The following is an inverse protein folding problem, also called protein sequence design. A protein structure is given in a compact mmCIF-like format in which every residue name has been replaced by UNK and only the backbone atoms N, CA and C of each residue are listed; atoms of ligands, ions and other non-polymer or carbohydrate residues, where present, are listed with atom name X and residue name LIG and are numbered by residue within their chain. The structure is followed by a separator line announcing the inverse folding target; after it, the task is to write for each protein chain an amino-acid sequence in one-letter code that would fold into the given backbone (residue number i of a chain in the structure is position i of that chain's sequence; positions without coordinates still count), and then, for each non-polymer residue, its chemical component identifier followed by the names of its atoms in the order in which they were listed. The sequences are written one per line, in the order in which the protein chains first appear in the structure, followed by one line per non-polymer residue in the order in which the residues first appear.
data_IF_231001142206
#
_entry.id   IF_231001142206
#
_cell.length_a   1.000
_cell.length_b   1.000
_cell.length_c   1.000
_cell.angle_alpha   90.00
_cell.angle_beta   90.00
_cell.angle_gamma   90.00
#
_symmetry.space_group_name_H-M   'P 1'
#
loop_
_entity.id
_entity.type
_entity.pdbx_description
1 polymer ?
#
# COMPACT_ATOMS: atom_id res chain seq x y z
N UNK A 1 7.76 -8.65 12.19
CA UNK A 1 8.21 -8.90 11.50
C UNK A 1 9.13 -7.59 10.30
N UNK A 2 8.76 -6.16 11.12
CA UNK A 2 8.81 -5.17 10.28
C UNK A 2 10.57 -4.72 10.19
N UNK A 3 10.92 -4.54 9.15
CA UNK A 3 12.83 -4.51 8.82
C UNK A 3 13.23 -3.35 9.79
N UNK A 4 13.04 -2.62 10.74
CA UNK A 4 13.62 -2.02 11.65
C UNK A 4 12.96 -1.97 12.82
N UNK A 5 12.72 -3.39 13.19
CA UNK A 5 12.62 -4.43 14.41
C UNK A 5 13.78 -4.88 14.83
N UNK A 6 14.22 -4.25 15.94
CA UNK A 6 15.17 -4.96 16.11
C UNK A 6 15.57 -5.16 18.17
N UNK A 7 14.71 -4.55 18.60
CA UNK A 7 14.09 -4.42 20.29
C UNK A 7 15.81 -3.83 20.89
N UNK A 8 16.36 -3.39 20.71
CA UNK A 8 17.97 -2.51 20.93
C UNK A 8 19.52 -3.89 21.07
N UNK A 9 19.02 -5.08 20.03
CA UNK A 9 19.89 -5.28 19.71
C UNK A 9 19.99 -5.79 18.23
N UNK A 10 20.71 -6.98 17.60
CA UNK A 10 20.81 -7.46 16.38
C UNK A 10 19.69 -7.95 15.90
N UNK A 11 19.54 -7.10 14.25
CA UNK A 11 17.90 -7.69 14.02
C UNK A 11 17.65 -8.89 13.71
N UNK A 12 18.55 -9.54 13.32
CA UNK A 12 19.25 -11.16 12.78
C UNK A 12 18.17 -11.91 13.76
N UNK A 13 19.01 -11.94 14.96
CA UNK A 13 18.94 -12.27 15.93
C UNK A 13 17.03 -12.33 16.37
N UNK A 14 16.81 -11.06 16.67
CA UNK A 14 15.73 -10.61 16.92
C UNK A 14 14.60 -11.34 15.94
N UNK A 15 14.93 -11.21 14.16
CA UNK A 15 14.17 -12.21 13.53
C UNK A 15 13.77 -13.46 13.71
N UNK A 16 15.02 -13.98 14.00
CA UNK A 16 15.32 -15.43 14.30
C UNK A 16 14.22 -15.92 15.66
N UNK A 17 14.32 -15.34 16.76
CA UNK A 17 13.73 -15.06 18.02
C UNK A 17 12.02 -15.50 18.06
N UNK A 18 11.69 -14.22 17.32
CA UNK A 18 10.33 -13.59 17.00
C UNK A 18 9.48 -15.02 16.30
N UNK A 19 10.40 -15.43 14.95
CA UNK A 19 9.82 -16.73 14.68
C UNK A 19 9.82 -17.62 15.49
N UNK A 20 10.65 -17.87 16.19
CA UNK A 20 10.86 -19.31 16.89
C UNK A 20 9.27 -18.75 17.89
N UNK A 21 9.04 -17.63 18.41
CA UNK A 21 8.01 -17.48 19.63
C UNK A 21 6.40 -17.75 18.40
N UNK A 22 6.95 -17.06 17.71
CA UNK A 22 5.63 -17.33 16.41
C UNK A 22 5.35 -18.78 16.36
N UNK A 23 6.06 -19.66 15.86
CA UNK A 23 5.68 -21.05 15.70
C UNK A 23 5.32 -22.06 16.92
N UNK A 24 6.20 -21.79 18.19
CA UNK A 24 6.21 -22.32 19.27
C UNK A 24 4.71 -22.09 20.20
N UNK A 25 4.20 -20.94 19.67
CA UNK A 25 3.25 -20.36 21.07
C UNK A 25 1.93 -20.30 20.02
N UNK A 26 1.65 -19.44 18.91
CA UNK A 26 0.58 -19.13 18.03
C UNK A 26 0.66 -19.94 17.28
N UNK A 27 1.63 -20.51 16.62
CA UNK A 27 0.57 -22.12 15.60
C UNK A 27 1.19 -23.24 16.75
N UNK A 28 0.86 -23.29 17.67
CA UNK A 28 0.34 -24.04 18.16
C UNK A 28 -0.99 -24.19 19.07
N UNK A 29 -2.02 -25.03 18.67
CA UNK A 29 -3.20 -25.02 18.96
C UNK A 29 -3.74 -25.17 20.37
N UNK A 30 -2.62 -26.09 21.13
CA UNK A 30 -3.07 -26.17 22.12
C UNK A 30 -2.52 -24.50 22.93
N UNK A 31 -1.12 -24.00 22.86
CA UNK A 31 -0.20 -23.01 23.27
C UNK A 31 -1.42 -21.78 23.29
N UNK A 32 -1.56 -21.38 21.99
CA UNK A 32 -2.70 -20.15 21.34
C UNK A 32 -3.57 -19.88 21.90
N UNK A 33 -4.60 -20.74 22.57
CA UNK A 33 -5.69 -20.34 24.00
C UNK A 33 -5.75 -19.78 24.98
N UNK A 34 -4.26 -20.02 25.07
CA UNK A 34 -3.51 -19.66 26.34
C UNK A 34 -2.99 -19.12 26.12
N UNK A 35 -2.44 -17.91 25.21
CA UNK A 35 -2.07 -16.87 24.99
C UNK A 35 -2.88 -15.64 24.89
N UNK A 36 -3.20 -15.43 25.35
CA UNK A 36 -4.10 -14.15 26.03
C UNK A 36 -3.48 -13.23 26.28
N UNK A 37 -2.07 -13.09 26.43
CA UNK A 37 -1.03 -11.31 27.06
C UNK A 37 0.03 -12.24 26.97
N UNK A 38 0.80 -10.64 26.61
CA UNK A 38 2.34 -11.08 26.86
C UNK A 38 3.05 -11.70 28.55
N UNK A 39 2.44 -11.30 29.38
CA UNK A 39 2.73 -11.91 30.56
C UNK A 39 2.06 -13.91 30.31
N UNK A 40 0.90 -13.40 29.99
CA UNK A 40 0.85 -15.42 29.86
C UNK A 40 1.55 -16.26 28.88
N UNK A 41 2.40 -15.55 27.91
CA UNK A 41 3.18 -16.16 26.59
C UNK A 41 4.31 -16.39 27.55
N UNK A 42 5.39 -15.85 28.44
CA UNK A 42 6.39 -15.68 29.04
C UNK A 42 6.03 -16.56 30.30
N UNK A 43 4.92 -17.07 30.87
CA UNK A 43 4.60 -17.94 31.89
C UNK A 43 4.62 -19.27 31.06
N UNK A 44 4.08 -19.25 29.85
CA UNK A 44 3.85 -20.78 28.90
C UNK A 44 5.00 -21.28 28.32
N UNK A 45 6.34 -20.55 28.48
CA UNK A 45 7.65 -20.66 27.63
C UNK A 45 8.74 -21.35 29.30
N UNK A 46 7.71 -21.60 29.90
CA UNK A 46 9.34 -21.86 31.35
C UNK A 46 10.15 -23.19 30.59
N UNK A 47 10.17 -23.53 29.82
CA UNK A 47 10.88 -24.99 29.22
C UNK A 47 11.82 -24.42 28.36
N UNK A 48 11.46 -23.36 27.56
CA UNK A 48 12.49 -22.58 27.04
C UNK A 48 13.10 -21.29 27.31
N UNK A 49 13.97 -21.11 28.32
CA UNK A 49 14.68 -19.56 28.98
C UNK A 49 14.93 -18.56 28.18
N UNK A 50 15.26 -18.99 26.66
CA UNK A 50 16.07 -18.42 25.77
C UNK A 50 14.66 -17.18 25.04
N UNK A 51 13.62 -18.44 24.60
CA UNK A 51 12.61 -17.81 24.49
C UNK A 51 11.77 -16.97 25.28
N UNK A 52 12.04 -17.38 26.48
CA UNK A 52 10.74 -16.50 27.39
C UNK A 52 11.64 -15.51 28.17
N UNK A 53 13.07 -15.34 27.68
CA UNK A 53 13.60 -13.90 27.99
C UNK A 53 13.58 -13.13 27.32
N UNK A 54 13.26 -13.65 25.74
CA UNK A 54 12.97 -12.95 24.25
C UNK A 54 11.25 -12.41 25.03
N UNK A 55 10.65 -13.10 24.93
CA UNK A 55 8.91 -13.03 25.53
C UNK A 55 8.61 -11.85 26.67
N UNK A 56 9.94 -11.75 27.59
CA UNK A 56 9.34 -11.00 28.50
C UNK A 56 10.53 -9.50 28.10
N UNK A 57 11.18 -9.40 27.45
CA UNK A 57 11.37 -8.06 26.56
C UNK A 57 10.78 -7.71 25.60
N UNK A 58 9.95 -8.85 25.19
CA UNK A 58 8.63 -7.51 24.02
C UNK A 58 7.87 -7.04 25.46
N UNK A 59 7.51 -7.74 26.16
CA UNK A 59 6.80 -7.95 27.25
C UNK A 59 7.15 -6.06 27.96
N UNK A 60 8.00 -5.67 27.91
CA UNK A 60 8.62 -5.13 28.75
C UNK A 60 8.95 -3.37 27.73
N UNK A 61 9.39 -4.08 26.32
CA UNK A 61 9.20 -2.58 25.28
C UNK A 61 7.88 -2.11 24.99
N UNK A 62 6.95 -3.11 25.53
CA UNK A 62 5.74 -2.81 24.92
C UNK A 62 4.90 -2.55 25.97
N UNK A 63 5.33 -2.18 27.51
CA UNK A 63 4.91 -1.74 28.72
C UNK A 63 4.26 -0.38 28.80
N UNK A 64 4.51 0.35 27.97
CA UNK A 64 4.33 1.90 27.79
C UNK A 64 2.78 2.12 27.50
N UNK A 65 2.15 1.20 26.20
CA UNK A 65 1.18 1.17 25.61
C UNK A 65 0.06 0.24 26.57
N UNK A 66 0.71 -0.83 26.93
CA UNK A 66 0.18 -2.06 27.99
C UNK A 66 -0.12 -1.37 29.33
N UNK A 67 0.11 -0.19 29.68
CA UNK A 67 -0.35 0.57 31.36
C UNK A 67 -1.39 1.18 31.27
N UNK A 68 -1.98 1.09 29.34
CA UNK A 68 -3.41 1.30 29.56
C UNK A 68 -4.88 0.94 29.66
N UNK A 69 -4.42 -0.30 29.82
CA UNK A 69 -5.73 -1.21 30.13
C UNK A 69 -6.68 -1.44 29.14
N UNK A 70 -7.18 -2.89 28.74
CA UNK A 70 -8.01 -2.92 27.63
C UNK A 70 -9.70 -1.85 28.04
N UNK A 71 -9.89 -1.61 29.34
CA UNK A 71 -11.72 -0.58 29.34
C UNK A 71 -10.75 1.12 29.44
N UNK A 72 -9.62 1.31 29.52
CA UNK A 72 -9.97 2.51 30.02
C UNK A 72 -9.39 3.50 28.99
N UNK A 73 -10.66 4.53 28.66
CA UNK A 73 -10.19 5.46 27.76
C UNK A 73 -9.16 6.65 28.26
N UNK A 74 -8.13 6.80 27.28
CA UNK A 74 -6.86 8.03 27.60
C UNK A 74 -6.96 8.88 26.28
N UNK A 75 -6.36 9.97 27.19
CA UNK A 75 -6.09 11.24 26.00
C UNK A 75 -5.19 11.14 24.58
N UNK A 76 -5.45 10.65 23.69
CA UNK A 76 -4.41 10.73 22.03
C UNK A 76 -3.33 10.73 22.18
N UNK A 77 -3.22 12.33 22.92
CA UNK A 77 -2.05 12.76 23.29
C UNK A 77 -1.12 11.28 24.00
N UNK A 78 -1.18 11.22 25.16
CA UNK A 78 -0.81 10.18 26.21
C UNK A 78 -0.88 8.33 25.00
N UNK A 79 -1.50 8.17 24.06
CA UNK A 79 -1.67 6.94 23.63
C UNK A 79 -0.30 7.53 22.74
N UNK A 80 -0.43 8.20 21.90
CA UNK A 80 0.46 8.33 20.84
C UNK A 80 1.88 8.23 21.24
N UNK A 81 1.95 8.98 22.42
CA UNK A 81 3.37 9.46 23.06
C UNK A 81 3.78 7.92 23.35
N UNK A 82 3.16 7.05 24.17
CA UNK A 82 3.34 5.66 24.63
C UNK A 82 3.92 4.81 22.89
N UNK A 83 3.27 4.96 21.79
CA UNK A 83 2.70 4.25 21.24
C UNK A 83 4.71 4.81 20.39
N UNK A 84 4.75 6.09 20.17
CA UNK A 84 6.05 6.76 20.09
C UNK A 84 7.34 5.81 20.61
N UNK A 85 7.12 6.11 22.07
CA UNK A 85 8.36 5.00 22.61
C UNK A 85 8.64 3.73 22.62
N UNK A 86 7.28 3.05 22.45
CA UNK A 86 7.56 1.91 21.90
C UNK A 86 7.90 1.25 20.83
N UNK A 87 7.70 2.29 19.21
CA UNK A 87 8.03 2.58 17.94
C UNK A 87 9.76 2.53 18.25
N UNK A 88 10.26 3.27 18.83
CA UNK A 88 11.72 3.62 19.14
C UNK A 88 12.44 2.75 19.70
N UNK A 89 11.59 2.19 20.82
CA UNK A 89 12.27 0.89 21.68
C UNK A 89 12.51 -0.15 20.77
N UNK A 90 11.40 -0.81 20.47
CA UNK A 90 11.63 -1.54 19.34
C UNK A 90 12.73 -1.68 18.04
N UNK A 91 12.64 -0.12 17.57
CA UNK A 91 13.03 0.13 16.29
C UNK A 91 15.25 0.16 17.25
N UNK A 92 15.58 0.26 18.20
CA UNK A 92 16.40 0.90 18.73
C UNK A 92 17.61 -0.72 17.94
N UNK A 93 18.84 -0.53 17.94
CA UNK A 93 20.01 -1.71 17.82
C UNK A 93 20.96 -1.82 18.87
N UNK A 94 21.94 -2.45 18.64
CA UNK A 94 23.18 -2.17 19.55
C UNK A 94 24.04 -0.82 19.03
N UNK A 95 24.21 -0.36 17.86
CA UNK A 95 24.72 0.96 17.14
C UNK A 95 23.70 2.19 17.03
N UNK A 96 22.51 2.31 17.31
CA UNK A 96 22.08 3.33 17.34
C UNK A 96 20.61 3.14 17.62
N UNK A 97 20.29 4.64 18.26
CA UNK A 97 18.99 4.55 19.01
C UNK A 97 17.54 4.28 18.16
N UNK A 98 16.12 4.13 18.20
CA UNK A 98 15.30 4.05 17.18
C UNK A 98 14.96 5.30 16.96
N UNK A 99 14.80 6.28 17.54
CA UNK A 99 14.89 7.83 16.99
C UNK A 99 15.48 8.13 15.95
N UNK A 100 16.87 7.75 15.81
CA UNK A 100 18.12 7.50 14.66
C UNK A 100 17.61 7.20 13.42
N UNK A 101 16.98 5.98 13.77
CA UNK A 101 16.74 4.54 12.85
C UNK A 101 15.20 4.86 12.05
N UNK A 102 14.35 5.57 12.75
CA UNK A 102 12.76 5.70 12.34
C UNK A 102 12.43 7.02 11.73
N UNK A 103 13.06 7.99 12.56
CA UNK A 103 12.70 9.33 12.26
C UNK A 103 14.32 10.17 11.14
N UNK A 104 14.80 9.03 10.25
CA UNK A 104 15.32 9.40 9.38
C UNK A 104 14.96 9.22 7.98
N UNK A 105 15.75 10.02 6.94
CA UNK A 105 15.10 10.14 5.09
C UNK A 105 13.98 10.80 5.42
N UNK A 106 13.28 10.89 4.06
CA UNK A 106 12.48 11.55 4.16
C UNK A 106 10.98 11.28 4.22
N UNK A 107 11.20 9.88 4.54
CA UNK A 107 9.63 9.19 4.82
C UNK A 107 9.84 9.46 6.25
N UNK A 108 10.90 9.13 7.37
CA UNK A 108 10.66 9.26 8.72
C UNK A 108 10.83 10.56 9.13
N UNK A 109 11.34 11.92 8.49
CA UNK A 109 10.87 13.39 8.64
C UNK A 109 9.75 13.38 8.41
N UNK A 110 8.92 12.61 7.63
CA UNK A 110 7.95 13.00 7.03
C UNK A 110 6.39 12.75 8.00
N UNK A 111 7.18 11.33 8.73
CA UNK A 111 6.25 11.04 9.52
C UNK A 111 6.33 11.60 11.32
N UNK A 112 7.76 11.66 11.31
CA UNK A 112 7.35 12.88 12.79
C UNK A 112 7.23 13.85 12.65
N UNK A 113 6.79 14.84 11.30
CA UNK A 113 5.95 16.38 11.47
C UNK A 113 4.77 16.13 11.43
N UNK A 114 4.49 14.63 10.98
CA UNK A 114 3.01 14.53 10.85
C UNK A 114 2.48 14.37 12.49
N UNK A 115 3.43 12.96 12.77
CA UNK A 115 3.04 13.01 14.57
C UNK A 115 2.73 13.92 15.53
N UNK A 116 4.12 14.62 15.53
CA UNK A 116 4.08 16.24 16.07
C UNK A 116 2.90 17.14 15.44
N UNK A 117 2.40 17.08 14.83
CA UNK A 117 0.86 17.97 14.57
C UNK A 117 -0.30 17.39 14.94
N UNK A 118 -0.04 16.03 14.76
CA UNK A 118 -1.16 14.95 15.24
C UNK A 118 -1.28 15.33 17.35
N UNK A 119 0.07 15.61 17.93
CA UNK A 119 -0.10 15.53 19.06
C UNK A 119 -0.57 17.23 19.17
N UNK A 120 -0.43 18.20 18.25
CA UNK A 120 -0.67 19.62 18.64
C UNK A 120 -2.07 19.67 18.70
N UNK A 121 -2.22 18.84 18.05
CA UNK A 121 -3.83 19.23 17.63
C UNK A 121 -5.13 17.68 18.37
N UNK A 122 -4.28 17.02 19.26
CA UNK A 122 -4.36 16.08 20.40
C UNK A 122 -5.68 16.73 21.68
N UNK A 123 -4.98 17.60 22.22
CA UNK A 123 -6.07 18.45 23.14
C UNK A 123 -7.38 18.77 22.67
N UNK A 124 -7.56 18.63 21.71
CA UNK A 124 -9.68 18.82 20.73
C UNK A 124 -10.07 17.63 20.81
N UNK A 125 -9.32 16.29 20.65
CA UNK A 125 -9.72 15.12 20.39
C UNK A 125 -10.48 14.57 21.13
N UNK A 126 -11.40 13.46 21.53
CA UNK A 126 -11.74 12.66 22.68
C UNK A 126 -11.08 12.20 23.04
N UNK A 127 -11.25 11.49 24.40
CA UNK A 127 -10.17 10.50 25.04
C UNK A 127 -10.75 9.16 23.94
N UNK A 128 -9.90 8.17 23.80
CA UNK A 128 -10.28 6.85 22.93
C UNK A 128 -9.65 5.72 23.91
N UNK A 129 -10.59 4.78 23.92
CA UNK A 129 -9.76 3.28 24.04
C UNK A 129 -9.05 2.68 23.86
N UNK A 130 -7.98 1.93 24.21
CA UNK A 130 -6.59 1.50 23.60
C UNK A 130 -7.37 0.47 22.17
N UNK A 131 -8.41 -0.37 22.05
CA UNK A 131 -9.24 -0.86 21.07
C UNK A 131 -9.49 -0.19 19.62
N UNK A 132 -9.56 0.95 19.92
CA UNK A 132 -10.04 1.67 19.38
C UNK A 132 -9.11 2.56 18.25
N UNK A 133 -7.77 3.12 19.21
CA UNK A 133 -6.65 3.54 19.14
C UNK A 133 -5.83 2.75 17.66
N UNK A 134 -5.73 1.95 16.95
CA UNK A 134 -5.21 1.15 16.01
C UNK A 134 -5.95 2.35 14.63
N UNK A 135 -7.49 2.12 14.44
CA UNK A 135 -8.49 2.38 13.45
C UNK A 135 -7.88 4.10 13.45
N UNK A 136 -8.23 4.65 14.66
CA UNK A 136 -7.84 6.25 14.78
C UNK A 136 -6.58 6.75 14.10
N UNK A 137 -5.38 6.07 14.41
CA UNK A 137 -4.27 6.27 14.02
C UNK A 137 -4.05 5.50 12.46
N UNK A 138 -4.60 5.02 11.98
CA UNK A 138 -4.19 4.58 10.45
C UNK A 138 -5.29 5.30 9.44
N UNK A 139 -6.69 5.68 10.61
CA UNK A 139 -7.35 6.97 9.69
C UNK A 139 -6.51 8.47 9.73
N UNK A 140 -6.06 8.77 10.85
CA UNK A 140 -4.85 10.52 10.53
C UNK A 140 -3.78 10.20 9.36
N UNK A 141 -3.05 8.90 9.17
CA UNK A 141 -2.15 8.73 9.07
C UNK A 141 -2.31 8.49 7.41
N UNK A 142 -3.15 8.07 6.83
CA UNK A 142 -3.74 7.53 5.40
C UNK A 142 -3.71 8.71 4.38
N UNK A 143 -4.04 9.79 4.95
CA UNK A 143 -4.17 10.72 4.17
C UNK A 143 -2.86 11.39 3.70
N UNK A 144 -1.69 11.47 4.42
CA UNK A 144 -0.70 11.79 4.24
C UNK A 144 0.26 11.16 3.34
N UNK A 145 0.28 11.10 1.98
CA UNK A 145 1.43 10.06 1.11
C UNK A 145 2.54 10.69 1.55
N UNK A 146 3.83 10.16 1.56
CA UNK A 146 5.11 10.62 1.36
C UNK A 146 5.23 10.34 0.17
N UNK A 147 5.42 11.90 -0.52
CA UNK A 147 6.37 11.73 -2.02
C UNK A 147 7.64 11.90 -1.73
N UNK A 148 8.49 10.90 -2.44
CA UNK A 148 9.45 10.28 -2.46
C UNK A 148 10.57 11.43 -3.33
N UNK A 149 11.45 12.16 -3.27
CA UNK A 149 12.18 13.10 -3.32
C UNK A 149 12.51 13.20 -5.12
N UNK A 150 12.17 13.45 -6.16
CA UNK A 150 12.39 13.42 -7.57
C UNK A 150 14.08 12.97 -7.65
N UNK A 151 14.61 12.32 -7.86
CA UNK A 151 15.79 12.03 -8.12
C UNK A 151 15.87 12.34 -9.45
N UNK A 152 16.70 13.37 -9.85
CA UNK A 152 16.37 14.35 -11.00
C UNK A 152 16.67 13.65 -12.55
N UNK A 153 15.94 13.00 -12.88
CA UNK A 153 16.13 12.35 -14.20
C UNK A 153 15.12 13.28 -15.05
N UNK A 154 15.35 14.30 -15.20
CA UNK A 154 14.46 14.87 -16.33
C UNK A 154 13.02 14.99 -16.19
N UNK A 155 12.17 13.39 -16.25
CA UNK A 155 11.36 12.69 -16.46
C UNK A 155 10.29 12.64 -15.43
N UNK A 156 8.77 13.57 -15.64
CA UNK A 156 7.97 13.31 -14.49
C UNK A 156 6.95 13.19 -14.97
N UNK A 157 5.86 12.32 -13.91
CA UNK A 157 4.42 11.67 -14.26
C UNK A 157 3.59 12.69 -13.17
N UNK A 158 3.03 13.45 -14.07
CA UNK A 158 1.91 14.29 -13.56
C UNK A 158 0.38 14.31 -13.98
N UNK A 159 -0.49 14.16 -12.86
CA UNK A 159 -2.07 14.72 -12.65
C UNK A 159 -1.93 16.16 -13.39
N UNK A 160 -2.99 15.83 -14.30
CA UNK A 160 -3.17 16.87 -14.94
C UNK A 160 -3.50 18.27 -14.46
N UNK A 161 -3.84 18.52 -12.69
CA UNK A 161 -3.34 19.50 -12.19
C UNK A 161 -2.09 19.71 -12.00
N UNK A 162 -1.32 19.59 -11.56
CA UNK A 162 -0.07 19.33 -11.54
C UNK A 162 1.06 19.67 -12.57
N UNK A 163 0.39 19.32 -13.97
CA UNK A 163 0.72 19.84 -14.81
C UNK A 163 0.36 21.27 -15.32
N UNK A 164 -0.49 21.85 -14.72
CA UNK A 164 -1.06 23.19 -15.23
C UNK A 164 0.25 24.35 -15.03
N UNK A 165 0.65 24.94 -15.82
CA UNK A 165 1.78 26.19 -15.59
C UNK A 165 3.46 25.89 -16.01
N UNK A 166 2.98 24.44 -16.18
CA UNK A 166 4.49 23.68 -16.42
C UNK A 166 4.96 24.17 -17.68
N UNK A 167 5.93 24.14 -18.05
CA UNK A 167 6.87 24.16 -19.62
C UNK A 167 7.73 22.54 -19.48
N UNK A 168 7.63 21.98 -20.60
CA UNK A 168 7.82 21.11 -20.86
C UNK A 168 8.83 20.68 -22.23
N UNK A 169 9.39 19.88 -22.65
CA UNK A 169 10.27 19.89 -24.06
C UNK A 169 9.32 19.29 -24.68
N UNK A 170 8.74 18.39 -24.05
CA UNK A 170 7.97 17.26 -24.69
C UNK A 170 6.93 16.53 -23.42
N UNK A 171 5.88 16.24 -24.32
CA UNK A 171 4.68 15.41 -23.01
C UNK A 171 3.80 14.65 -23.99
N UNK A 172 3.41 13.33 -22.98
CA UNK A 172 2.78 12.30 -23.49
C UNK A 172 1.79 12.27 -22.49
N UNK A 173 0.71 12.66 -23.23
CA UNK A 173 -1.02 13.17 -22.77
C UNK A 173 -1.40 11.18 -22.94
N UNK A 174 -1.28 10.69 -21.55
CA UNK A 174 -2.17 9.53 -21.57
C UNK A 174 -3.38 9.49 -21.31
N UNK A 175 -4.40 8.16 -21.64
CA UNK A 175 -5.86 8.04 -21.15
C UNK A 175 -6.72 8.51 -21.79
N UNK A 176 -6.70 9.13 -23.16
CA UNK A 176 -7.43 9.83 -24.39
C UNK A 176 -8.51 9.04 -24.52
N UNK A 177 -9.38 8.34 -23.55
CA UNK A 177 -10.38 7.64 -23.37
C UNK A 177 -11.71 7.96 -23.38
N UNK A 178 -12.74 7.89 -23.65
CA UNK A 178 -14.12 8.21 -23.21
C UNK A 178 -14.32 8.34 -21.67
N UNK A 179 -14.75 8.97 -20.93
CA UNK A 179 -14.55 8.97 -19.59
C UNK A 179 -13.98 8.57 -18.65
N UNK A 180 -12.66 8.31 -19.35
CA UNK A 180 -11.06 8.89 -18.62
C UNK A 180 -10.88 9.89 -18.58
N UNK A 181 -9.93 10.40 -19.47
CA UNK A 181 -10.11 11.89 -19.83
C UNK A 181 -11.05 12.22 -20.75
N UNK A 182 -11.72 13.42 -20.61
CA UNK A 182 -12.36 14.10 -19.46
C UNK A 182 -13.15 12.62 -18.69
N UNK A 183 -13.32 12.44 -17.39
CA UNK A 183 -14.06 11.88 -16.55
C UNK A 183 -15.34 12.46 -16.66
N UNK A 184 -16.36 10.96 -16.65
CA UNK A 184 -17.43 11.90 -16.44
C UNK A 184 -18.14 12.57 -15.11
N UNK A 185 -19.31 13.78 -14.87
CA UNK A 185 -19.11 14.64 -13.98
C UNK A 185 -19.91 13.31 -13.25
N UNK A 186 -19.54 13.68 -12.00
CA UNK A 186 -20.14 12.62 -10.54
C UNK A 186 -21.71 13.30 -10.40
N UNK A 187 -22.43 12.20 -10.45
CA UNK A 187 -23.94 12.46 -10.22
C UNK A 187 -24.11 12.42 -8.63
N UNK A 188 -24.87 13.99 -8.62
CA UNK A 188 -24.81 14.16 -6.76
C UNK A 188 -25.98 13.46 -6.71
N UNK A 189 -26.09 12.84 -5.44
CA UNK A 189 -27.32 11.90 -5.21
C UNK A 189 -28.11 12.39 -4.54
N UNK A 190 -28.07 14.10 -3.62
CA UNK A 190 -28.55 14.85 -3.10
C UNK A 190 -29.48 15.88 -3.97
N UNK A 191 -28.44 16.56 -4.36
CA UNK A 191 -28.60 17.76 -5.09
C UNK A 191 -28.82 17.90 -6.83
N UNK A 192 -30.19 18.25 -7.39
CA UNK A 192 -30.48 18.23 -8.46
C UNK A 192 -29.51 19.36 -8.98
N UNK A 193 -29.55 19.67 -10.50
CA UNK A 193 -28.73 20.69 -11.21
C UNK A 193 -29.64 22.29 -10.90
N UNK A 194 -30.74 21.94 -10.84
CA UNK A 194 -30.84 23.45 -10.83
C UNK A 194 -31.51 24.20 -8.65
N UNK A 195 -31.38 22.64 -7.88
CA UNK A 195 -30.94 22.74 -6.56
C UNK A 195 -29.37 23.05 -6.17
N UNK A 196 -28.43 22.64 -7.18
CA UNK A 196 -27.20 23.38 -6.85
C UNK A 196 -26.85 24.58 -7.48
N UNK A 197 -27.30 25.19 -7.93
CA UNK A 197 -27.30 26.37 -9.14
C UNK A 197 -28.16 27.36 -7.79
N UNK A 198 -29.50 27.36 -6.73
CA UNK A 198 -29.92 28.05 -6.18
C UNK A 198 -28.98 28.36 -4.78
N UNK A 199 -28.74 27.24 -4.60
CA UNK A 199 -27.46 26.98 -3.24
C UNK A 199 -26.12 27.59 -3.70
N UNK A 200 -26.03 27.83 -5.10
CA UNK A 200 -24.67 28.91 -5.59
C UNK A 200 -23.24 27.52 -5.62
N UNK A 201 -24.08 26.04 -5.40
CA UNK A 201 -22.72 25.19 -5.92
C UNK A 201 -22.34 25.39 -7.42
N UNK A 202 -20.84 25.18 -7.51
CA UNK A 202 -20.50 25.10 -9.24
C UNK A 202 -21.33 24.13 -9.97
N UNK A 203 -21.37 24.08 -11.01
CA UNK A 203 -21.96 23.27 -12.30
C UNK A 203 -21.16 22.40 -12.26
N UNK A 204 -21.35 20.69 -12.34
CA UNK A 204 -20.84 19.58 -12.33
C UNK A 204 -19.67 19.61 -13.92
N UNK A 205 -20.71 20.13 -14.93
CA UNK A 205 -20.45 19.92 -16.39
C UNK A 205 -18.78 21.56 -15.93
N UNK A 206 -18.68 22.24 -15.19
CA UNK A 206 -17.33 23.34 -14.87
C UNK A 206 -16.21 22.74 -15.35
N UNK A 207 -16.17 21.17 -14.40
CA UNK A 207 -15.12 20.37 -14.57
C UNK A 207 -14.39 20.06 -15.62
N UNK A 208 -15.37 19.56 -16.84
CA UNK A 208 -15.43 19.39 -18.42
C UNK A 208 -14.99 20.23 -18.71
N UNK A 209 -15.23 21.90 -18.62
CA UNK A 209 -14.75 22.94 -19.14
C UNK A 209 -13.27 23.29 -18.86
N UNK A 210 -12.78 22.65 -17.75
CA UNK A 210 -11.54 22.70 -16.62
C UNK A 210 -10.78 21.87 -17.34
N UNK A 211 -11.32 20.43 -18.19
CA UNK A 211 -10.48 19.26 -18.20
C UNK A 211 -10.01 19.44 -20.04
N UNK A 212 -11.13 20.39 -20.66
CA UNK A 212 -10.99 20.50 -21.55
C UNK A 212 -9.84 21.79 -21.99
N UNK A 213 -9.61 22.76 -21.29
CA UNK A 213 -8.72 24.10 -20.95
C UNK A 213 -7.11 23.06 -20.65
N UNK A 214 -7.16 22.11 -20.14
CA UNK A 214 -6.19 21.43 -19.47
C UNK A 214 -5.48 20.80 -20.37
N UNK A 215 -6.18 20.12 -21.46
CA UNK A 215 -5.85 19.43 -22.74
C UNK A 215 -5.46 20.24 -24.03
N UNK A 216 -6.19 21.42 -23.98
CA UNK A 216 -5.81 22.84 -25.17
C UNK A 216 -4.21 23.24 -24.66
N UNK A 217 -3.83 23.84 -23.10
CA UNK A 217 -2.94 24.13 -23.00
C UNK A 217 -1.92 23.12 -22.78
N UNK A 218 -2.13 22.00 -22.24
CA UNK A 218 -0.41 20.92 -22.41
C UNK A 218 -0.90 20.36 -24.05
N UNK A 219 -1.62 20.41 -25.44
CA UNK A 219 -1.62 20.22 -26.60
C UNK A 219 -0.36 21.76 -27.02
N UNK A 220 -0.53 22.60 -26.41
CA UNK A 220 0.69 23.84 -27.02
C UNK A 220 1.96 23.61 -26.80
N UNK A 221 2.46 22.80 -26.16
CA UNK A 221 3.23 21.86 -25.94
C UNK A 221 4.48 21.25 -27.65
N UNK A 222 5.81 21.55 -27.63
CA UNK A 222 6.45 21.51 -28.98
C UNK A 222 6.46 20.25 -29.14
N UNK A 223 6.40 19.38 -28.46
CA UNK A 223 6.63 17.65 -28.71
C UNK A 223 5.11 17.43 -28.12
N UNK A 224 4.60 17.19 -28.46
CA UNK A 224 3.51 15.52 -27.87
C UNK A 224 3.07 14.49 -28.59
N UNK A 225 2.78 13.54 -27.55
CA UNK A 225 2.84 12.69 -28.09
C UNK A 225 1.38 12.10 -27.19
N UNK A 226 0.69 11.74 -28.15
CA UNK A 226 -1.37 11.54 -27.60
C UNK A 226 -1.25 10.00 -27.97
N UNK A 227 -1.77 9.19 -26.50
CA UNK A 227 -1.73 7.73 -26.17
C UNK A 227 -3.24 7.54 -25.67
N UNK A 228 -3.87 6.41 -26.15
CA UNK A 228 -4.92 6.13 -25.59
C UNK A 228 -5.17 4.56 -25.19
N UNK A 229 -6.01 3.65 -24.35
CA UNK A 229 -6.07 2.16 -24.58
C UNK A 229 -6.69 1.80 -26.08
N UNK A 230 -6.43 0.79 -26.62
CA UNK A 230 -7.08 0.04 -27.59
C UNK A 230 -8.65 -0.62 -26.75
N UNK A 231 -8.13 -1.17 -25.16
CA UNK A 231 -9.35 -1.95 -24.84
C UNK A 231 -8.87 -1.90 -23.20
N UNK A 232 -9.69 -2.19 -22.32
CA UNK A 232 -9.60 -1.92 -20.63
C UNK A 232 -10.72 -2.84 -20.39
N UNK A 233 -9.92 -3.88 -19.21
CA UNK A 233 -10.27 -5.08 -18.88
C UNK A 233 -11.32 -5.99 -20.13
N UNK A 234 -10.44 -6.14 -21.06
CA UNK A 234 -10.82 -6.68 -22.17
C UNK A 234 -11.74 -5.98 -23.31
N UNK A 235 -12.87 -5.42 -23.14
CA UNK A 235 -13.64 -4.25 -23.69
C UNK A 235 -12.93 -3.32 -24.46
N UNK A 236 -13.70 -3.42 -25.87
CA UNK A 236 -12.78 -1.95 -26.67
C UNK A 236 -13.58 -0.55 -25.69
N UNK A 237 -12.36 -0.11 -26.17
CA UNK A 237 -12.08 1.66 -25.69
C UNK A 237 -13.17 2.77 -26.37
N UNK A 238 -13.62 3.65 -26.45
CA UNK A 238 -13.93 4.74 -27.28
C UNK A 238 -12.80 5.44 -26.83
N UNK A 239 -12.43 6.56 -28.30
CA UNK A 239 -11.58 7.59 -28.14
C UNK A 239 -12.51 8.74 -27.40
N UNK A 240 -11.50 9.44 -26.82
CA UNK A 240 -11.59 10.78 -25.90
C UNK A 240 -12.92 11.80 -26.76
N UNK A 241 -13.48 12.16 -26.18
CA UNK A 241 -13.80 13.69 -27.19
C UNK A 241 -12.91 14.43 -27.45
N UNK A 242 -12.08 14.54 -26.89
CA UNK A 242 -10.92 15.53 -27.01
C UNK A 242 -9.91 15.45 -28.12
N UNK A 243 -10.25 14.10 -28.47
CA UNK A 243 -9.33 13.50 -29.95
C UNK A 243 -10.59 13.84 -31.20
N UNK A 244 -11.76 13.51 -30.81
CA UNK A 244 -12.75 13.48 -32.09
C UNK A 244 -12.65 15.58 -32.02
N UNK A 245 -12.90 16.10 -31.30
CA UNK A 245 -12.66 17.76 -31.90
C UNK A 245 -11.56 18.18 -32.05
N UNK A 246 -10.09 17.23 -31.96
CA UNK A 246 -8.97 17.79 -32.55
C UNK A 246 -9.23 17.31 -34.57
N UNK A 247 -9.01 16.39 -34.58
CA UNK A 247 -9.33 15.69 -35.70
C UNK A 247 -10.89 16.79 -36.59
N UNK A 248 -11.96 17.32 -35.81
CA UNK A 248 -12.67 18.83 -36.66
C UNK A 248 -11.44 19.58 -36.50
N UNK A 249 -11.19 19.81 -35.63
CA UNK A 249 -10.51 21.28 -35.96
C UNK A 249 -9.09 21.03 -37.29
N UNK A 250 -8.30 20.03 -36.79
CA UNK A 250 -7.55 19.80 -38.23
C UNK A 250 -8.01 19.63 -39.31
N UNK A 251 -8.79 18.81 -39.73
CA UNK A 251 -9.67 18.79 -41.13
C UNK A 251 -10.18 20.30 -41.56
N UNK A 252 -11.13 21.31 -40.33
CA UNK A 252 -11.42 22.75 -40.89
C UNK A 252 -10.42 23.63 -41.31
N UNK A 253 -9.17 22.94 -40.69
CA UNK A 253 -7.42 23.94 -41.23
C UNK A 253 -7.32 23.72 -42.27
N UNK A 254 -7.64 22.37 -42.68
CA UNK A 254 -6.96 21.63 -44.05
C UNK A 254 -5.76 21.01 -43.74
N UNK A 255 -5.38 20.62 -42.69
CA UNK A 255 -4.48 20.09 -41.90
C UNK A 255 -4.83 18.46 -41.99
N UNK A 256 -3.34 17.57 -41.70
CA UNK A 256 -3.36 16.13 -42.14
C UNK A 256 -4.16 16.22 -40.98
N UNK A 257 -4.97 14.60 -40.74
CA UNK A 257 -5.54 14.13 -39.18
C UNK A 257 -4.41 13.10 -38.89
N UNK A 258 -4.66 13.02 -37.59
CA UNK A 258 -3.60 12.46 -36.83
C UNK A 258 -3.50 11.09 -37.11
N UNK A 259 -2.22 10.47 -37.39
CA UNK A 259 -2.03 9.26 -37.32
C UNK A 259 -1.67 7.83 -36.32
N UNK A 260 -2.46 7.29 -36.49
CA UNK A 260 -2.28 6.09 -35.19
C UNK A 260 -0.66 5.41 -35.38
N UNK A 261 0.15 5.52 -36.56
CA UNK A 261 1.50 5.12 -37.20
C UNK A 261 2.52 5.47 -36.58
N UNK A 262 2.39 7.21 -36.43
CA UNK A 262 2.99 8.22 -36.14
C UNK A 262 4.08 7.99 -34.32
N UNK A 263 2.89 7.27 -33.99
CA UNK A 263 3.50 6.47 -32.31
C UNK A 263 3.97 5.09 -32.50
N UNK A 264 4.22 4.61 -33.69
CA UNK A 264 5.03 3.30 -33.93
C UNK A 264 6.10 3.57 -33.29
N UNK A 265 7.28 4.31 -33.53
CA UNK A 265 8.47 3.95 -32.86
C UNK A 265 8.57 4.00 -30.63
N UNK A 266 7.73 4.43 -30.56
CA UNK A 266 7.46 4.66 -29.19
C UNK A 266 6.67 3.36 -28.53
N UNK A 267 5.83 3.11 -29.40
CA UNK A 267 5.51 1.23 -28.95
C UNK A 267 6.64 0.42 -29.42
N UNK A 268 7.25 0.45 -30.39
CA UNK A 268 8.29 -0.74 -30.50
C UNK A 268 9.21 -0.48 -29.61
N UNK A 269 9.45 0.83 -28.79
CA UNK A 269 10.75 1.06 -27.86
C UNK A 269 10.02 -0.10 -26.45
N UNK A 270 8.80 0.89 -26.36
CA UNK A 270 7.90 -0.32 -25.00
C UNK A 270 8.16 -1.59 -25.05
N UNK A 271 7.59 -1.94 -26.34
CA UNK A 271 7.75 -3.67 -26.35
C UNK A 271 9.18 -4.25 -26.00
N UNK A 272 10.70 -3.21 -26.54
CA UNK A 272 11.93 -4.00 -25.98
C UNK A 272 12.27 -3.97 -24.99
N UNK A 273 11.79 -2.80 -23.99
CA UNK A 273 11.92 -2.40 -23.04
C UNK A 273 10.99 -3.07 -21.79
N UNK A 274 10.03 -3.92 -22.17
CA UNK A 274 9.24 -4.54 -21.37
C UNK A 274 8.88 -6.21 -22.32
N UNK A 275 9.75 -6.87 -22.26
CA UNK A 275 9.78 -7.87 -23.10
C UNK A 275 9.13 -9.60 -22.52
N UNK A 276 8.04 -10.00 -23.54
CA UNK A 276 6.71 -10.84 -22.40
C UNK A 276 7.88 -12.10 -22.30
N UNK A 277 8.56 -12.44 -21.20
CA UNK A 277 8.69 -13.39 -20.93
C UNK A 277 7.85 -14.50 -21.25
N UNK A 278 8.70 -15.84 -21.49
CA UNK A 278 8.25 -16.94 -21.45
C UNK A 278 7.79 -17.56 -20.49
N UNK A 279 6.10 -17.86 -20.84
CA UNK A 279 5.37 -18.48 -19.35
C UNK A 279 6.08 -19.89 -19.03
N UNK A 280 6.35 -19.20 -17.99
CA UNK A 280 7.43 -20.68 -16.94
C UNK A 280 5.86 -21.08 -16.66
N UNK A 281 5.88 -22.16 -16.74
CA UNK A 281 5.03 -23.54 -16.50
C UNK A 281 5.61 -24.11 -14.98
N UNK A 282 4.77 -23.76 -13.93
CA UNK A 282 5.42 -24.22 -12.70
C UNK A 282 4.92 -25.70 -12.49
N UNK A 283 5.89 -26.83 -12.36
CA UNK A 283 4.74 -28.42 -12.76
C UNK A 283 4.24 -28.34 -11.41
N UNK A 284 3.33 -29.00 -11.45
CA UNK A 284 2.70 -29.56 -10.11
C UNK A 284 3.85 -30.32 -9.11
N UNK A 285 3.81 -29.55 -7.45
CA UNK A 285 4.52 -30.36 -6.89
C UNK A 285 4.84 -31.51 -6.71
N UNK A 286 5.09 -32.47 -7.22
CA UNK A 286 5.82 -33.88 -6.78
C UNK A 286 6.58 -34.23 -6.10
N UNK A 287 6.59 -34.29 -4.82
CA UNK A 287 7.66 -34.33 -3.52
C UNK A 287 7.61 -35.92 -3.57
N UNK A 288 8.75 -36.83 -3.30
CA UNK A 288 9.58 -38.07 -3.15
C UNK A 288 9.93 -38.30 -1.85
N UNK A 289 9.66 -38.15 -0.76
CA UNK A 289 10.21 -38.35 0.44
C UNK A 289 10.94 -39.77 0.54
N UNK A 290 11.48 -39.87 1.79
CA UNK A 290 12.47 -41.24 1.69
C UNK A 290 11.30 -41.87 2.26
N UNK A 291 11.65 -42.97 2.00
CA UNK A 291 10.45 -44.04 2.85
C UNK A 291 10.55 -43.81 4.71
N UNK A 292 11.69 -43.74 5.21
CA UNK A 292 11.87 -43.31 6.41
C UNK A 292 10.75 -42.04 7.22
N UNK A 293 10.72 -41.29 6.17
CA UNK A 293 9.94 -40.26 6.44
C UNK A 293 8.77 -40.62 5.99
N UNK A 294 7.87 -41.22 5.54
CA UNK A 294 6.53 -41.86 5.13
C UNK A 294 5.78 -42.40 6.56
N UNK A 295 4.67 -41.39 6.55
CA UNK A 295 3.54 -42.16 7.73
C UNK A 295 3.19 -43.53 7.13
N UNK A 296 3.83 -44.23 8.55
CA UNK A 296 3.59 -45.33 8.70
C UNK A 296 1.70 -45.75 9.12
N UNK A 297 1.56 -44.90 9.32
CA UNK A 297 -0.56 -45.31 9.72
C UNK A 297 -1.09 -44.17 8.99
N UNK A 298 -2.42 -44.42 8.55
CA UNK A 298 -3.05 -43.59 7.63
C UNK A 298 -4.24 -43.69 8.81
N UNK A 299 -5.19 -42.74 9.07
CA UNK A 299 -6.31 -43.14 9.11
C UNK A 299 -7.76 -43.27 8.27
N UNK A 300 -8.79 -43.54 8.04
CA UNK A 300 -9.40 -44.47 7.04
C UNK A 300 -9.82 -43.04 5.98
N UNK A 301 -9.91 -42.01 6.57
CA UNK A 301 -10.16 -40.69 6.06
C UNK A 301 -8.82 -39.89 5.71
N UNK A 302 -7.92 -40.15 5.93
CA UNK A 302 -6.46 -40.13 5.08
C UNK A 302 -6.00 -40.98 3.85
N UNK A 303 -6.40 -41.70 4.13
CA UNK A 303 -6.56 -42.94 2.68
C UNK A 303 -7.03 -42.12 2.02
N UNK A 304 -8.44 -41.84 2.06
CA UNK A 304 -9.34 -40.55 1.34
C UNK A 304 -8.68 -39.86 0.11
N UNK A 305 -7.74 -38.85 1.21
CA UNK A 305 -7.15 -37.52 1.49
C UNK A 305 -5.69 -37.70 0.17
N UNK A 306 -5.39 -39.03 0.64
CA UNK A 306 -4.04 -39.74 0.14
C UNK A 306 -4.36 -40.21 -1.68
N UNK A 307 -5.36 -40.48 -2.24
CA UNK A 307 -6.01 -40.81 -3.21
C UNK A 307 -6.45 -39.58 -3.96
N UNK A 308 -7.17 -38.65 -3.40
CA UNK A 308 -7.56 -37.58 -3.70
C UNK A 308 -6.34 -36.11 -4.15
N UNK A 309 -5.64 -36.18 -2.89
CA UNK A 309 -4.89 -35.13 -2.72
C UNK A 309 -3.59 -35.71 -2.25
N UNK A 310 -2.89 -36.29 -2.55
CA UNK A 310 -1.51 -36.71 -1.90
C UNK A 310 -0.47 -36.18 -1.47
N UNK A 311 -0.69 -34.68 -2.81
CA UNK A 311 0.64 -33.47 -1.41
C UNK A 311 -0.09 -32.98 -0.18
N UNK A 312 -1.55 -32.90 0.09
CA UNK A 312 -1.94 -32.68 1.46
C UNK A 312 -1.66 -33.63 2.82
N UNK A 313 -1.19 -34.86 2.34
CA UNK A 313 -0.80 -36.01 3.71
C UNK A 313 0.61 -35.76 3.56
N UNK A 314 1.48 -35.37 2.45
CA UNK A 314 3.20 -35.07 2.46
C UNK A 314 3.28 -33.83 3.20
N UNK A 315 2.49 -32.83 3.15
CA UNK A 315 2.59 -31.28 3.77
C UNK A 315 2.08 -31.47 5.26
N UNK A 316 1.20 -32.25 5.47
CA UNK A 316 0.94 -32.48 7.27
C UNK A 316 1.82 -33.71 7.88
N UNK A 317 2.52 -34.43 7.36
CA UNK A 317 2.79 -35.60 8.21
C UNK A 317 4.57 -35.57 7.47
N UNK A 318 5.51 -34.68 6.97
CA UNK A 318 6.54 -34.64 6.44
C UNK A 318 6.73 -33.43 6.73
#
# INVERSE_FOLDING_TARGET
KHPLAAGGGKRAAFRQAARALELKVWRDKKLQRSATSMAAVVGLLNEDPALQAFAQRIQDLTAPLAAFGEDAEAPLAALLTAHIEVAEALAATEAASGAERLWREADGEAAALLLASILEAAPASPALGLDDYPDAFDALIASQPVRPRRSGGGVAILGVLEARLGRYDAIALGGLDEGVWPRKAPTDPWFSRPMRAEIGLSDLERRIGLSAHDFAQLLATPNVLLTRSLRREGAPTKPSRWLARLDAVLAAAQEEPLHADDGRPYRDWAKRLDPILPKIVIPEPAPTPDIAMRPRQLSVTQIKTLRDDPYAIYARHV
#
